data_IF_277673341873
#
_entry.id   IF_277673341873
#
_cell.length_a   1.000
_cell.length_b   1.000
_cell.length_c   1.000
_cell.angle_alpha   90.00
_cell.angle_beta   90.00
_cell.angle_gamma   90.00
#
_symmetry.space_group_name_H-M   'P 1'
#
loop_
_entity.id
_entity.type
_entity.pdbx_description
1 polymer ?
#
# COMPACT_ATOMS: atom_id res chain seq x y z
N UNK A 1 32.26 -4.85 6.01
CA UNK A 1 30.74 -4.90 6.67
C UNK A 1 29.95 -4.04 6.22
N UNK A 2 29.42 -4.58 5.29
CA UNK A 2 28.20 -3.29 4.39
C UNK A 2 27.14 -4.15 3.84
N UNK A 3 27.17 -5.43 3.40
CA UNK A 3 25.69 -6.28 2.67
C UNK A 3 25.00 -6.63 3.78
N UNK A 4 25.12 -7.13 4.96
CA UNK A 4 24.47 -7.41 6.20
C UNK A 4 23.45 -6.12 6.46
N UNK A 5 24.17 -4.77 6.37
CA UNK A 5 23.17 -3.53 6.75
C UNK A 5 22.36 -3.46 5.55
N UNK A 6 22.90 -3.81 4.10
CA UNK A 6 22.12 -3.88 3.02
C UNK A 6 20.65 -4.86 2.87
N UNK A 7 20.96 -5.39 3.49
CA UNK A 7 19.77 -6.82 4.01
C UNK A 7 18.55 -6.23 4.91
N UNK A 8 19.07 -5.95 5.76
CA UNK A 8 18.40 -5.20 7.13
C UNK A 8 17.57 -3.83 6.20
N UNK A 9 18.38 -2.90 5.40
CA UNK A 9 17.94 -1.67 5.20
C UNK A 9 16.72 -2.44 4.10
N UNK A 10 16.84 -2.85 3.09
CA UNK A 10 15.73 -3.65 2.28
C UNK A 10 14.88 -4.32 3.17
N UNK A 11 14.78 -4.81 3.93
CA UNK A 11 13.51 -5.74 5.08
C UNK A 11 13.07 -4.38 5.88
N UNK A 12 13.78 -3.35 6.41
CA UNK A 12 13.51 -2.08 7.34
C UNK A 12 12.47 -1.61 6.20
N UNK A 13 13.27 -1.15 5.12
CA UNK A 13 11.89 -0.30 3.93
C UNK A 13 10.65 -1.02 3.19
N UNK A 14 10.69 -2.32 3.09
CA UNK A 14 9.83 -2.94 2.57
C UNK A 14 8.87 -2.92 4.15
N UNK A 15 8.88 -3.29 5.44
CA UNK A 15 8.09 -2.95 6.48
C UNK A 15 7.66 -1.70 6.83
N UNK A 16 8.27 -0.38 6.44
CA UNK A 16 7.97 0.62 6.34
C UNK A 16 7.00 0.77 5.13
N UNK A 17 7.08 0.29 4.29
CA UNK A 17 6.35 0.35 3.01
C UNK A 17 4.43 -0.11 3.40
N UNK A 18 4.64 -1.63 3.91
CA UNK A 18 3.69 -2.37 4.41
C UNK A 18 2.71 -1.57 5.08
N UNK A 19 3.04 -1.13 6.40
CA UNK A 19 2.55 0.28 7.32
C UNK A 19 1.86 1.15 6.38
N UNK A 20 2.93 1.97 5.58
CA UNK A 20 2.15 2.43 4.80
C UNK A 20 0.99 2.71 4.12
N UNK A 21 1.33 1.15 3.46
CA UNK A 21 -0.44 0.91 2.76
C UNK A 21 -1.57 0.60 3.80
N UNK A 22 -1.16 -0.08 4.47
CA UNK A 22 -2.38 -0.42 5.56
C UNK A 22 -2.60 0.86 6.30
N UNK A 23 -1.53 2.14 6.71
CA UNK A 23 -2.40 3.21 7.00
C UNK A 23 -3.11 4.18 6.00
N UNK A 24 -2.71 4.03 4.59
CA UNK A 24 -3.42 4.20 3.34
C UNK A 24 -4.72 3.46 3.46
N UNK A 25 -4.71 2.52 3.76
CA UNK A 25 -6.69 1.94 3.33
C UNK A 25 -6.79 2.06 4.73
N UNK A 26 -6.63 2.12 5.83
CA UNK A 26 -7.45 2.76 7.24
C UNK A 26 -8.02 4.03 6.59
N UNK A 27 -7.12 5.01 6.14
CA UNK A 27 -7.55 6.67 6.38
C UNK A 27 -8.66 6.30 5.04
N UNK A 28 -8.81 6.00 4.15
CA UNK A 28 -9.66 5.85 2.69
C UNK A 28 -10.59 5.36 3.51
N UNK A 29 -10.93 4.21 4.21
CA UNK A 29 -11.93 4.01 4.74
C UNK A 29 -12.72 4.37 5.69
N UNK A 30 -12.06 5.41 6.76
CA UNK A 30 -12.29 6.16 7.12
C UNK A 30 -13.08 7.69 6.64
N UNK A 31 -12.05 7.68 6.05
CA UNK A 31 -12.82 9.18 4.64
C UNK A 31 -14.12 8.39 4.30
N UNK A 32 -14.49 7.55 3.09
CA UNK A 32 -15.41 7.14 2.79
C UNK A 32 -16.41 7.32 3.90
N UNK A 33 -16.47 6.33 4.60
CA UNK A 33 -17.50 6.07 5.97
C UNK A 33 -18.01 7.11 6.12
N UNK A 34 -17.02 8.45 6.55
CA UNK A 34 -18.19 9.74 6.94
C UNK A 34 -18.78 10.36 5.81
N UNK A 35 -18.42 9.88 4.61
CA UNK A 35 -18.84 10.79 3.42
C UNK A 35 -20.43 9.76 3.50
N UNK A 36 -20.28 8.76 3.60
CA UNK A 36 -21.41 7.47 3.39
C UNK A 36 -22.67 8.18 4.91
N UNK A 37 -21.92 8.52 5.73
CA UNK A 37 -22.56 9.14 7.05
C UNK A 37 -23.42 10.68 6.52
N UNK A 38 -22.89 11.26 5.98
CA UNK A 38 -23.10 12.64 5.54
C UNK A 38 -24.46 12.13 4.65
N UNK A 39 -24.04 11.41 3.67
CA UNK A 39 -25.62 11.11 3.06
C UNK A 39 -26.44 10.28 3.19
N UNK A 40 -26.50 9.54 4.16
CA UNK A 40 -27.21 8.73 4.53
C UNK A 40 -28.80 9.39 5.36
N UNK A 41 -28.69 10.01 5.87
CA UNK A 41 -29.29 10.93 6.76
C UNK A 41 -30.51 11.97 6.12
N UNK A 42 -29.75 12.39 5.25
CA UNK A 42 -30.91 13.64 4.51
C UNK A 42 -30.25 13.65 2.88
N UNK A 43 -30.12 12.85 1.97
CA UNK A 43 -28.82 13.04 0.63
C UNK A 43 -29.34 12.65 -0.13
N UNK A 44 -31.26 11.87 -0.18
CA UNK A 44 -31.65 11.93 -1.60
C UNK A 44 -32.30 12.83 -2.40
N UNK A 45 -31.05 13.64 -2.83
CA UNK A 45 -31.47 14.82 -3.90
C UNK A 45 -30.78 14.09 -5.12
N UNK A 46 -31.69 13.76 -6.22
CA UNK A 46 -31.02 13.25 -7.41
C UNK A 46 -29.49 13.29 -8.22
N UNK A 47 -29.67 15.06 -8.07
CA UNK A 47 -27.97 15.06 -8.83
C UNK A 47 -26.41 15.33 -7.92
N UNK A 48 -27.00 14.92 -6.72
CA UNK A 48 -25.24 14.26 -5.77
C UNK A 48 -25.06 13.39 -5.84
N UNK A 49 -25.46 12.44 -5.68
CA UNK A 49 -25.57 11.55 -5.52
C UNK A 49 -24.65 10.99 -6.75
N UNK A 50 -24.73 11.03 -7.86
CA UNK A 50 -24.13 10.61 -8.82
C UNK A 50 -22.68 10.84 -9.00
N UNK A 51 -22.21 12.24 -9.20
CA UNK A 51 -20.65 12.99 -9.13
C UNK A 51 -20.17 12.59 -8.39
N UNK A 52 -20.55 12.03 -6.79
CA UNK A 52 -20.22 11.34 -5.90
C UNK A 52 -20.06 9.83 -5.78
N UNK A 53 -21.27 9.24 -6.47
CA UNK A 53 -20.83 7.92 -7.11
C UNK A 53 -19.64 7.72 -7.66
N UNK A 54 -19.44 8.37 -8.45
CA UNK A 54 -18.31 8.41 -9.50
C UNK A 54 -17.07 8.24 -8.85
N UNK A 55 -16.91 9.86 -8.24
CA UNK A 55 -15.50 10.23 -7.55
C UNK A 55 -15.20 8.84 -6.53
N UNK A 56 -16.70 9.02 -5.76
CA UNK A 56 -16.48 7.45 -4.50
C UNK A 56 -15.27 6.29 -5.54
N UNK A 57 -16.29 5.65 -6.61
CA UNK A 57 -15.10 4.55 -7.38
C UNK A 57 -14.24 4.79 -7.44
N UNK A 58 -14.02 5.87 -8.12
CA UNK A 58 -12.69 6.42 -8.72
C UNK A 58 -11.77 6.56 -7.83
N UNK A 59 -11.87 7.29 -6.62
CA UNK A 59 -10.90 7.49 -5.50
C UNK A 59 -10.47 5.84 -5.08
N UNK A 60 -11.56 5.25 -4.56
CA UNK A 60 -11.54 3.48 -4.30
C UNK A 60 -10.72 2.96 -4.65
N UNK A 61 -10.74 3.20 -6.54
CA UNK A 61 -10.05 2.29 -7.57
C UNK A 61 -8.44 2.56 -7.54
N UNK A 62 -8.50 4.52 -7.34
CA UNK A 62 -6.69 4.92 -7.75
C UNK A 62 -6.07 4.25 -6.42
N UNK A 63 -6.66 4.85 -5.28
CA UNK A 63 -6.02 4.19 -3.81
C UNK A 63 -5.64 2.95 -3.61
N UNK A 64 -6.36 1.90 -4.17
CA UNK A 64 -6.34 0.65 -4.06
C UNK A 64 -5.22 -0.05 -5.03
N UNK A 65 -5.51 0.66 -6.52
CA UNK A 65 -3.90 0.32 -7.48
C UNK A 65 -2.50 0.70 -6.61
N UNK A 66 -3.00 2.26 -5.94
CA UNK A 66 -1.13 3.11 -5.46
C UNK A 66 -0.89 2.15 -4.40
N UNK A 67 -2.06 0.96 -3.63
CA UNK A 67 -0.99 0.16 -2.66
C UNK A 67 -0.91 -1.03 -2.74
N UNK A 68 -1.59 -1.55 -3.87
CA UNK A 68 -1.34 -2.86 -4.62
C UNK A 68 0.32 -2.33 -5.70
N UNK A 69 0.35 -1.31 -5.62
CA UNK A 69 1.86 -0.60 -5.85
C UNK A 69 2.92 -0.88 -4.84
N UNK A 70 2.62 -0.76 -4.05
CA UNK A 70 3.15 -0.43 -2.59
C UNK A 70 3.88 -1.81 -2.33
N UNK A 71 2.50 -2.57 -2.29
CA UNK A 71 2.95 -4.27 -1.56
C UNK A 71 3.88 -4.47 -2.34
N UNK A 72 3.68 -4.30 -4.19
CA UNK A 72 4.26 -4.73 -4.68
C UNK A 72 5.81 -4.57 -4.87
N UNK A 73 6.11 -3.42 -4.59
CA UNK A 73 7.43 -2.74 -4.39
C UNK A 73 8.26 -3.33 -2.58
N UNK A 74 7.32 -3.62 -2.05
CA UNK A 74 7.51 -3.66 -0.49
C UNK A 74 7.81 -5.49 -0.74
N UNK A 75 7.30 -6.37 -1.84
CA UNK A 75 7.37 -7.97 -1.95
C UNK A 75 9.04 -7.90 -3.02
N UNK A 76 9.17 -6.99 -3.94
CA UNK A 76 10.68 -6.85 -4.59
C UNK A 76 11.93 -6.35 -3.96
N UNK A 77 11.69 -5.92 -2.28
CA UNK A 77 12.34 -5.54 -1.92
C UNK A 77 12.71 -6.84 -1.03
N UNK A 78 12.02 -7.44 -0.42
CA UNK A 78 12.51 -8.75 0.07
C UNK A 78 12.26 -9.95 -0.85
N UNK A 79 12.13 -9.96 -1.95
CA UNK A 79 12.96 -11.04 -3.48
C UNK A 79 14.20 -10.47 -3.62
N UNK A 80 14.65 -9.08 -3.55
CA UNK A 80 15.75 -9.11 -4.00
C UNK A 80 17.00 -9.37 -2.90
N UNK A 81 16.60 -8.89 -1.60
CA UNK A 81 17.18 -9.41 -0.11
C UNK A 81 17.42 -10.94 -0.04
N UNK A 82 16.60 -12.01 -0.04
CA UNK A 82 16.30 -13.14 -0.24
C UNK A 82 17.97 -13.82 -1.62
N UNK A 83 17.31 -13.15 -2.69
CA UNK A 83 18.64 -13.79 -3.82
C UNK A 83 20.07 -13.23 -3.66
N UNK A 84 19.95 -12.30 -2.95
CA UNK A 84 21.29 -11.41 -2.60
C UNK A 84 22.21 -12.30 -1.54
N UNK A 85 21.42 -12.72 -0.58
CA UNK A 85 21.66 -13.06 0.64
C UNK A 85 22.30 -14.83 -0.21
N UNK A 86 21.08 -15.58 -0.34
CA UNK A 86 22.32 -16.90 -1.33
C UNK A 86 22.68 -16.45 -2.17
N UNK A 87 23.21 -15.86 -3.16
CA UNK A 87 24.30 -15.97 -3.98
C UNK A 87 25.40 -15.42 -3.16
N UNK A 88 25.20 -14.24 -2.17
CA UNK A 88 26.72 -14.39 -0.97
C UNK A 88 27.00 -15.61 -0.47
N UNK A 89 26.49 -16.21 0.25
CA UNK A 89 25.95 -17.77 1.08
C UNK A 89 26.89 -18.34 -0.21
N UNK A 90 26.67 -18.70 -1.32
CA UNK A 90 27.39 -19.54 -2.52
C UNK A 90 28.62 -19.02 -2.98
N UNK A 91 29.05 -17.89 -2.97
CA UNK A 91 30.42 -17.14 -3.10
C UNK A 91 31.21 -17.25 -1.69
N UNK A 92 30.96 -17.06 -0.74
CA UNK A 92 31.53 -17.37 0.36
C UNK A 92 31.68 -19.02 1.01
N UNK A 93 31.26 -19.85 0.35
CA UNK A 93 31.44 -21.18 0.40
C UNK A 93 32.22 -22.08 -0.24
N UNK A 94 32.82 -21.08 -1.38
CA UNK A 94 33.51 -21.39 -2.61
C UNK A 94 34.61 -21.36 -2.74
#
# INVERSE_FOLDING_TARGET
MTFHASYEAMEQTALTLDGGADDIRAQLTSLLGKVEDLLGEGFKTELASGKFGDGYRELNTGVNQAVEGIDAMAQALRDMSTKTQEHDASMAGS
#
